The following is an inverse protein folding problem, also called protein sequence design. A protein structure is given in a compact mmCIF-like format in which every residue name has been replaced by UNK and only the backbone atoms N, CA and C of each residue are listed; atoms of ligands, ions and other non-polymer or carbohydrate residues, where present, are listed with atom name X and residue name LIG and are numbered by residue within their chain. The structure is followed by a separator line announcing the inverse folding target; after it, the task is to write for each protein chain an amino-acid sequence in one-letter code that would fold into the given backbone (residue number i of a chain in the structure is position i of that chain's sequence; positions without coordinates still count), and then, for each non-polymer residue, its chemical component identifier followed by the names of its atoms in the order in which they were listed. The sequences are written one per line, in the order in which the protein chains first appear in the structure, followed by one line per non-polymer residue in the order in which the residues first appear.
data_IF_291432580037
#
_entry.id   IF_291432580037
#
_cell.length_a   1.000
_cell.length_b   1.000
_cell.length_c   1.000
_cell.angle_alpha   90.00
_cell.angle_beta   90.00
_cell.angle_gamma   90.00
#
_symmetry.space_group_name_H-M   'P 1'
#
loop_
_entity.id
_entity.type
_entity.pdbx_description
1 polymer ?
#
# COMPACT_ATOMS: atom_id res chain seq x y z
N UNK A 1 -39.61 3.33 12.25
CA UNK A 1 -38.65 4.12 13.44
C UNK A 1 -37.30 4.05 12.65
N UNK A 2 -37.09 4.85 12.10
CA UNK A 2 -35.54 5.22 11.11
C UNK A 2 -34.48 5.48 11.61
N UNK A 3 -34.16 4.30 11.59
CA UNK A 3 -32.58 4.82 12.38
C UNK A 3 -31.67 4.86 11.30
N UNK A 4 -31.05 6.56 11.25
CA UNK A 4 -30.06 7.07 10.31
C UNK A 4 -28.06 5.69 9.85
N UNK A 5 -28.54 5.21 8.79
CA UNK A 5 -27.31 4.83 7.93
C UNK A 5 -25.99 5.87 8.56
N UNK A 6 -25.40 5.86 9.69
CA UNK A 6 -24.10 6.54 9.75
C UNK A 6 -23.22 5.13 9.96
N UNK A 7 -22.18 5.59 9.08
CA UNK A 7 -21.27 3.90 8.38
C UNK A 7 -21.00 3.30 9.43
N UNK A 8 -21.04 1.95 8.67
CA UNK A 8 -20.50 0.76 8.97
C UNK A 8 -18.99 0.88 9.84
N UNK A 9 -18.92 1.12 11.04
CA UNK A 9 -17.76 0.92 11.31
C UNK A 9 -17.30 -0.05 11.58
N UNK A 10 -17.77 -1.34 11.28
CA UNK A 10 -17.29 -2.60 11.19
C UNK A 10 -15.89 -2.36 10.58
N UNK A 11 -14.63 -3.19 10.32
CA UNK A 11 -13.65 -2.99 9.92
C UNK A 11 -13.56 -4.26 8.88
N UNK A 12 -14.60 -5.08 8.57
CA UNK A 12 -15.08 -6.14 7.73
C UNK A 12 -16.09 -5.73 6.84
N UNK A 13 -16.17 -6.25 5.57
CA UNK A 13 -17.59 -6.36 4.54
C UNK A 13 -18.48 -7.47 5.28
N UNK A 14 -19.67 -7.64 5.71
CA UNK A 14 -20.43 -8.29 5.94
C UNK A 14 -21.71 -8.94 5.40
N UNK A 15 -21.50 -8.14 4.23
CA UNK A 15 -22.74 -8.57 3.15
C UNK A 15 -22.52 -10.36 3.04
N UNK A 16 -23.75 -10.87 2.66
CA UNK A 16 -23.67 -12.37 2.89
C UNK A 16 -22.83 -13.42 4.23
N UNK A 17 -22.80 -12.60 5.17
CA UNK A 17 -22.35 -13.80 6.48
C UNK A 17 -23.39 -14.15 7.14
N UNK A 18 -24.90 -13.99 6.80
CA UNK A 18 -26.28 -14.04 7.63
C UNK A 18 -25.97 -15.64 7.68
N UNK A 19 -25.25 -16.69 6.68
CA UNK A 19 -25.43 -18.28 6.91
C UNK A 19 -24.22 -19.12 7.39
N UNK A 20 -23.32 -18.37 7.50
CA UNK A 20 -21.72 -18.76 8.53
C UNK A 20 -22.28 -19.71 9.67
N UNK A 21 -21.63 -20.69 9.35
CA UNK A 21 -21.67 -21.58 10.55
C UNK A 21 -20.64 -21.25 12.02
N UNK A 22 -21.74 -21.19 12.80
CA UNK A 22 -21.06 -20.43 14.10
C UNK A 22 -20.15 -21.43 14.83
N UNK A 23 -19.95 -22.68 14.93
CA UNK A 23 -18.83 -23.30 14.89
C UNK A 23 -17.35 -23.17 13.93
N UNK A 24 -17.93 -22.28 12.74
CA UNK A 24 -16.72 -21.92 12.22
C UNK A 24 -15.79 -20.94 12.50
N UNK A 25 -14.40 -20.80 12.43
CA UNK A 25 -13.95 -19.45 12.10
C UNK A 25 -14.39 -18.71 11.64
N UNK A 26 -14.35 -17.47 12.07
CA UNK A 26 -15.12 -16.18 11.65
C UNK A 26 -14.26 -15.48 10.31
N UNK A 27 -12.92 -16.16 10.16
CA UNK A 27 -11.66 -15.32 9.62
C UNK A 27 -11.06 -16.98 8.59
N UNK A 28 -11.34 -16.41 7.39
CA UNK A 28 -10.38 -17.68 6.57
C UNK A 28 -9.22 -17.20 6.12
N UNK A 29 -7.88 -17.79 6.97
CA UNK A 29 -6.78 -17.48 6.85
C UNK A 29 -6.01 -18.32 5.28
N UNK A 30 -5.57 -17.67 4.53
CA UNK A 30 -4.80 -18.06 3.65
C UNK A 30 -3.13 -17.56 3.08
N UNK A 31 -2.28 -17.76 2.20
CA UNK A 31 -1.62 -17.98 1.87
C UNK A 31 -1.39 -17.06 0.53
N UNK A 32 -0.83 -15.63 0.35
CA UNK A 32 -1.24 -14.53 -0.49
C UNK A 32 0.75 -14.81 -1.52
N UNK A 33 0.60 -15.75 -2.51
CA UNK A 33 1.78 -15.49 -3.41
C UNK A 33 1.32 -14.28 -4.09
N UNK A 34 2.49 -14.29 -4.51
CA UNK A 34 2.82 -12.33 -5.34
C UNK A 34 3.94 -12.68 -6.22
N UNK A 35 4.04 -12.08 -7.58
CA UNK A 35 4.74 -11.94 -8.09
C UNK A 35 4.93 -10.50 -9.63
N UNK A 36 6.29 -9.90 -8.32
CA UNK A 36 5.73 -8.02 -9.13
C UNK A 36 5.02 -6.96 -9.20
N UNK A 37 4.02 -7.60 -7.88
CA UNK A 37 2.99 -6.62 -7.60
C UNK A 37 3.07 -6.36 -6.26
N UNK A 38 2.15 -5.24 -5.40
CA UNK A 38 1.72 -4.99 -4.27
C UNK A 38 1.23 -5.29 -3.51
N UNK A 39 1.33 -5.58 -2.39
CA UNK A 39 0.27 -6.32 -1.51
C UNK A 39 -1.01 -5.64 -1.97
N UNK A 40 -1.46 -4.41 -1.50
CA UNK A 40 -2.66 -3.69 -1.59
C UNK A 40 -3.60 -3.91 -3.19
N UNK A 41 -2.23 -3.63 -4.50
CA UNK A 41 -2.50 -4.11 -5.92
C UNK A 41 -3.57 -5.67 -5.77
N UNK A 42 -2.65 -6.44 -5.24
CA UNK A 42 -2.92 -7.93 -5.22
C UNK A 42 -4.45 -7.97 -5.20
N UNK A 43 -4.49 -7.68 -3.36
CA UNK A 43 -5.69 -7.89 -2.73
C UNK A 43 -7.02 -7.31 -3.55
N UNK A 44 -6.86 -5.73 -3.60
CA UNK A 44 -7.94 -5.34 -4.74
C UNK A 44 -8.51 -5.96 -5.65
N UNK A 45 -7.67 -6.39 -6.69
CA UNK A 45 -7.86 -7.08 -7.78
C UNK A 45 -8.84 -8.69 -7.16
N UNK A 46 -8.28 -9.69 -5.87
CA UNK A 46 -8.91 -10.55 -5.27
C UNK A 46 -10.57 -10.00 -4.83
N UNK A 47 -10.16 -8.55 -4.37
CA UNK A 47 -11.76 -7.85 -3.46
C UNK A 47 -12.50 -7.76 -4.65
N UNK A 48 -12.04 -7.17 -5.72
CA UNK A 48 -12.71 -6.69 -6.70
C UNK A 48 -13.22 -8.52 -7.62
N UNK A 49 -13.14 -9.49 -7.83
CA UNK A 49 -13.77 -10.75 -7.92
C UNK A 49 -14.37 -10.79 -6.99
N UNK A 50 -14.86 -10.87 -5.98
CA UNK A 50 -15.65 -11.47 -4.74
C UNK A 50 -16.77 -10.58 -4.63
N UNK A 51 -16.71 -9.07 -5.07
CA UNK A 51 -17.32 -8.31 -4.56
C UNK A 51 -17.03 -7.89 -3.42
N UNK A 52 -15.67 -7.71 -2.16
CA UNK A 52 -15.23 -7.25 -1.54
C UNK A 52 -13.81 -5.85 -1.38
N UNK A 53 -14.54 -5.27 -0.59
CA UNK A 53 -13.46 -3.72 0.00
C UNK A 53 -11.96 -4.52 0.10
N UNK A 54 -10.94 -3.73 -0.37
CA UNK A 54 -9.65 -3.70 0.04
C UNK A 54 -9.32 -4.05 1.68
N UNK A 55 -10.17 -3.12 2.54
CA UNK A 55 -10.32 -3.05 4.22
C UNK A 55 -10.57 -4.67 4.31
N UNK A 56 -11.37 -4.95 3.97
CA UNK A 56 -12.00 -6.69 4.60
C UNK A 56 -10.77 -7.75 4.76
N UNK A 57 -9.55 -7.62 4.16
CA UNK A 57 -8.27 -8.03 4.22
C UNK A 57 -7.39 -7.43 5.20
N UNK A 58 -7.40 -8.92 5.91
CA UNK A 58 -6.16 -8.51 7.11
C UNK A 58 -4.75 -8.94 6.89
N UNK A 59 -3.69 -8.48 6.99
CA UNK A 59 -2.41 -9.23 6.76
C UNK A 59 -1.56 -8.49 7.75
N UNK A 60 -0.21 -8.92 8.49
CA UNK A 60 0.60 -8.47 9.09
C UNK A 60 1.88 -7.23 8.73
N UNK A 61 2.26 -6.94 7.23
CA UNK A 61 2.60 -5.75 7.12
C UNK A 61 2.81 -5.95 5.27
N UNK A 62 2.90 -5.27 4.39
CA UNK A 62 3.33 -5.24 2.73
C UNK A 62 4.66 -6.07 2.58
N UNK A 63 4.93 -6.50 1.69
CA UNK A 63 6.20 -7.45 0.88
C UNK A 63 6.52 -6.64 -0.38
N UNK A 64 7.68 -6.73 -0.59
CA UNK A 64 7.98 -5.92 -1.85
C UNK A 64 7.62 -6.27 -2.91
N UNK A 65 7.30 -4.93 -3.70
CA UNK A 65 7.04 -5.27 -5.21
C UNK A 65 7.49 -5.98 -5.93
N UNK A 66 8.78 -5.56 -6.41
CA UNK A 66 9.61 -6.32 -6.96
C UNK A 66 10.56 -7.72 -6.47
N UNK A 67 9.30 -8.67 -6.16
CA UNK A 67 10.01 -9.55 -6.03
C UNK A 67 8.94 -10.97 -6.15
N UNK A 68 9.19 -12.28 -5.73
CA UNK A 68 8.37 -13.16 -5.56
C UNK A 68 8.08 -13.26 -3.97
N UNK A 69 6.72 -12.93 -3.31
CA UNK A 69 6.69 -12.73 -2.47
C UNK A 69 5.46 -13.56 -1.40
N UNK A 70 5.44 -14.71 -0.61
CA UNK A 70 4.53 -14.93 -0.01
C UNK A 70 4.50 -14.39 1.04
N UNK A 71 2.98 -14.22 1.49
CA UNK A 71 2.41 -13.60 2.91
C UNK A 71 1.20 -14.22 3.48
N UNK A 72 1.05 -14.65 4.85
CA UNK A 72 -0.84 -14.51 5.54
C UNK A 72 -1.76 -13.53 4.88
N UNK A 73 -2.54 -14.05 4.72
CA UNK A 73 -3.65 -13.08 5.08
C UNK A 73 -4.89 -13.64 5.39
N UNK A 74 -5.88 -12.59 5.91
CA UNK A 74 -7.03 -13.43 6.25
C UNK A 74 -8.02 -12.65 5.63
N UNK A 75 -9.34 -13.21 5.38
CA UNK A 75 -10.75 -12.22 5.41
C UNK A 75 -11.95 -12.82 5.84
N UNK A 76 -12.82 -12.05 6.10
CA UNK A 76 -14.13 -12.27 7.12
C UNK A 76 -15.01 -13.10 5.99
N UNK A 77 -15.40 -13.86 6.67
CA UNK A 77 -16.63 -15.09 6.16
C UNK A 77 -16.67 -15.39 5.11
N UNK A 78 -15.43 -15.62 4.23
CA UNK A 78 -15.26 -16.02 2.89
C UNK A 78 -15.25 -17.46 3.02
N UNK A 79 -15.71 -18.22 2.06
CA UNK A 79 -15.90 -19.26 1.74
C UNK A 79 -14.19 -20.15 0.87
N UNK A 80 -13.25 -20.65 1.49
CA UNK A 80 -11.86 -21.05 0.90
C UNK A 80 -12.46 -21.56 -0.50
N UNK A 81 -13.36 -22.57 -0.95
CA UNK A 81 -13.40 -22.73 -2.64
C UNK A 81 -13.81 -21.28 -3.51
N UNK A 82 -14.30 -20.10 -3.14
CA UNK A 82 -14.86 -18.92 -3.59
C UNK A 82 -13.32 -18.30 -4.10
N UNK A 83 -12.06 -18.54 -2.91
CA UNK A 83 -10.87 -17.99 -2.98
C UNK A 83 -9.86 -18.93 -4.60
N UNK A 84 -10.20 -20.07 -3.97
CA UNK A 84 -9.55 -20.91 -4.87
C UNK A 84 -9.57 -21.17 -5.74
N UNK A 85 -11.10 -20.93 -6.32
CA UNK A 85 -11.86 -20.63 -7.92
C UNK A 85 -10.79 -19.70 -8.89
N UNK A 86 -10.26 -18.64 -7.50
CA UNK A 86 -9.85 -17.88 -8.67
C UNK A 86 -8.73 -17.69 -9.36
N UNK A 87 -7.50 -18.58 -8.82
CA UNK A 87 -6.18 -18.91 -8.85
C UNK A 87 -6.66 -19.13 -10.37
N UNK A 88 -7.52 -19.57 -11.33
CA UNK A 88 -6.94 -19.37 -12.91
C UNK A 88 -7.24 -18.48 -13.47
N UNK A 89 -8.07 -17.31 -12.73
CA UNK A 89 -8.19 -15.87 -13.42
C UNK A 89 -7.06 -14.91 -13.02
N UNK A 90 -6.53 -15.73 -11.64
CA UNK A 90 -5.13 -14.36 -11.06
C UNK A 90 -3.89 -14.76 -12.22
N UNK A 91 -3.66 -13.61 -12.93
CA UNK A 91 -1.94 -13.44 -13.12
C UNK A 91 -0.84 -12.65 -12.26
N UNK A 92 0.14 -13.86 -11.77
CA UNK A 92 1.64 -13.19 -10.97
C UNK A 92 0.80 -12.90 -9.64
N UNK A 93 -0.55 -13.85 -9.38
CA UNK A 93 -0.75 -14.14 -7.92
C UNK A 93 -1.53 -15.60 -7.94
N UNK A 94 -0.88 -16.26 -6.70
CA UNK A 94 -1.77 -17.61 -6.20
C UNK A 94 -2.08 -17.67 -5.26
N UNK A 95 -3.19 -18.28 -4.43
CA UNK A 95 -3.67 -18.36 -3.52
C UNK A 95 -3.69 -19.34 -2.79
N UNK A 96 -3.59 -20.22 -1.68
CA UNK A 96 -3.84 -21.46 -1.07
C UNK A 96 -2.91 -21.49 0.26
N UNK A 97 -2.97 -23.08 0.78
CA UNK A 97 -3.10 -23.03 2.14
C UNK A 97 -4.23 -22.31 3.30
N UNK A 98 -5.31 -22.42 3.03
CA UNK A 98 -6.88 -22.53 3.52
C UNK A 98 -6.98 -22.57 4.68
N UNK A 99 -7.86 -22.27 5.83
CA UNK A 99 -7.18 -22.58 7.02
C UNK A 99 -8.24 -21.80 8.12
N UNK A 100 -9.39 -21.79 8.55
CA UNK A 100 -10.35 -21.40 9.36
C UNK A 100 -9.88 -20.91 10.64
N UNK A 101 -9.87 -19.91 10.74
CA UNK A 101 -9.32 -19.41 12.45
C UNK A 101 -10.59 -18.38 12.93
N UNK A 102 -10.43 -17.83 14.45
CA UNK A 102 -11.02 -16.86 15.46
C UNK A 102 -10.81 -15.78 14.81
N UNK A 103 -9.66 -15.13 14.61
CA UNK A 103 -9.29 -14.08 15.06
C UNK A 103 -8.27 -13.55 13.64
N UNK A 104 -8.60 -12.54 12.72
CA UNK A 104 -7.64 -11.86 11.80
C UNK A 104 -6.74 -11.19 12.44
N UNK A 105 -5.51 -11.47 11.01
CA UNK A 105 -4.69 -10.88 10.89
C UNK A 105 -4.81 -9.09 11.00
N UNK A 106 -3.62 -8.77 11.98
CA UNK A 106 -3.59 -7.06 12.12
C UNK A 106 -1.87 -6.82 12.03
N UNK A 107 -1.76 -5.29 11.23
CA UNK A 107 -0.32 -5.29 11.24
C UNK A 107 0.55 -5.41 11.99
N UNK A 108 1.98 -5.73 12.49
CA UNK A 108 2.55 -5.64 13.08
C UNK A 108 2.79 -7.21 13.70
N UNK A 109 1.69 -8.20 13.64
CA UNK A 109 1.80 -9.42 14.10
C UNK A 109 3.04 -10.16 13.23
N UNK A 110 3.86 -9.60 12.69
CA UNK A 110 4.94 -10.97 12.08
C UNK A 110 5.93 -10.84 12.72
N UNK A 111 6.78 -11.76 12.97
CA UNK A 111 8.14 -12.07 13.79
C UNK A 111 9.22 -11.63 12.59
N UNK A 112 8.87 -11.66 11.36
CA UNK A 112 10.23 -11.42 10.81
C UNK A 112 9.85 -11.99 9.07
N UNK A 113 10.64 -11.70 8.25
CA UNK A 113 10.69 -12.27 6.43
C UNK A 113 11.80 -13.13 6.61
N UNK A 114 11.67 -14.01 5.76
CA UNK A 114 12.96 -15.19 5.01
C UNK A 114 13.08 -15.09 4.02
N UNK A 115 14.51 -14.60 3.62
CA UNK A 115 14.81 -13.94 2.51
C UNK A 115 15.75 -15.18 1.66
N UNK A 116 15.26 -15.51 0.02
CA UNK A 116 16.42 -15.83 -0.62
C UNK A 116 16.74 -15.16 -1.72
N UNK A 117 17.93 -14.51 -1.59
CA UNK A 117 18.32 -13.24 -2.37
C UNK A 117 19.57 -14.34 -3.75
N UNK A 118 19.54 -13.94 -4.44
CA UNK A 118 20.03 -14.30 -5.49
C UNK A 118 20.86 -13.07 -6.02
N UNK A 119 22.34 -13.03 -5.61
CA UNK A 119 23.37 -11.69 -6.29
C UNK A 119 23.74 -12.07 -7.54
N UNK A 120 23.67 -11.12 -8.50
CA UNK A 120 24.51 -11.77 -10.16
C UNK A 120 25.51 -10.61 -10.34
N UNK A 121 26.51 -10.95 -11.32
CA UNK A 121 27.69 -9.92 -11.45
C UNK A 121 28.41 -9.77 -10.68
N UNK A 122 28.35 -10.24 -9.86
CA UNK A 122 29.59 -10.28 -8.28
C UNK A 122 31.29 -10.23 -9.04
N UNK A 123 31.57 -9.23 -8.80
CA UNK A 123 33.11 -9.39 -8.77
C UNK A 123 33.99 -9.39 -7.41
N UNK A 124 34.60 -10.23 -7.60
CA UNK A 124 35.50 -10.20 -6.30
C UNK A 124 37.18 -10.72 -6.88
N UNK A 125 37.86 -10.47 -5.92
CA UNK A 125 38.93 -11.03 -6.21
C UNK A 125 39.45 -12.65 -6.32
N UNK A 126 38.76 -13.26 -5.06
CA UNK A 126 38.27 -14.89 -4.92
C UNK A 126 37.18 -15.22 -4.37
N UNK A 127 36.75 -16.66 -4.45
CA UNK A 127 35.71 -17.05 -3.92
C UNK A 127 35.91 -16.74 -2.55
N UNK A 128 36.69 -17.08 -1.76
CA UNK A 128 37.17 -17.18 -0.38
C UNK A 128 36.96 -15.77 0.48
N UNK A 129 37.19 -14.42 -0.36
CA UNK A 129 36.67 -13.78 -0.14
C UNK A 129 34.56 -13.20 0.16
N UNK A 130 34.39 -13.79 -0.99
CA UNK A 130 32.97 -14.34 -0.55
C UNK A 130 32.26 -14.96 0.58
N UNK A 131 33.00 -16.36 0.46
CA UNK A 131 33.15 -17.00 1.54
C UNK A 131 33.38 -16.54 3.01
N UNK A 132 34.41 -15.84 3.01
CA UNK A 132 34.61 -15.29 4.29
C UNK A 132 33.17 -14.24 4.11
N UNK A 133 32.78 -13.30 3.12
CA UNK A 133 31.99 -12.13 3.99
C UNK A 133 30.58 -12.84 4.22
N UNK A 134 30.20 -14.24 3.75
CA UNK A 134 28.82 -14.57 4.03
C UNK A 134 28.91 -15.08 5.14
N UNK A 135 30.17 -15.92 6.16
CA UNK A 135 30.35 -16.07 7.09
C UNK A 135 30.32 -14.99 8.33
N UNK A 136 30.66 -14.35 7.59
CA UNK A 136 31.01 -12.89 8.88
C UNK A 136 29.32 -12.40 9.07
N UNK A 137 28.76 -12.08 7.86
CA UNK A 137 27.50 -12.13 8.01
C UNK A 137 26.76 -12.78 8.56
N UNK A 138 27.06 -14.07 8.59
CA UNK A 138 26.15 -14.93 9.88
C UNK A 138 26.58 -15.41 11.18
N UNK A 139 28.01 -14.95 10.94
CA UNK A 139 28.25 -14.81 12.63
C UNK A 139 28.26 -13.43 13.26
N UNK A 140 28.18 -12.55 13.06
CA UNK A 140 28.22 -10.77 13.36
C UNK A 140 27.05 -10.08 12.64
N UNK A 141 26.19 -10.69 11.97
CA UNK A 141 25.24 -9.93 11.51
C UNK A 141 25.28 -8.72 10.98
N UNK A 142 24.66 -7.70 10.45
CA UNK A 142 24.60 -6.67 9.60
C UNK A 142 24.04 -4.95 10.63
N UNK A 143 24.47 -4.13 10.28
CA UNK A 143 24.02 -2.43 11.05
C UNK A 143 22.55 -2.69 10.50
N UNK A 144 21.87 -2.55 11.65
CA UNK A 144 20.78 -2.27 11.47
C UNK A 144 19.80 -0.86 10.70
N UNK A 145 20.19 -0.41 9.46
CA UNK A 145 19.77 0.62 9.18
C UNK A 145 18.34 1.01 8.63
N UNK A 146 17.30 2.05 8.30
CA UNK A 146 16.83 2.14 7.42
C UNK A 146 17.74 2.40 6.05
N UNK A 147 16.66 1.31 4.95
CA UNK A 147 17.45 1.65 3.82
C UNK A 147 16.86 2.52 2.89
N UNK A 148 17.41 2.86 1.91
CA UNK A 148 16.88 3.83 1.18
C UNK A 148 15.23 4.15 0.28
N UNK A 149 14.95 3.01 0.29
CA UNK A 149 13.16 2.54 0.09
C UNK A 149 12.56 3.65 1.36
N UNK A 150 12.82 3.85 2.72
CA UNK A 150 12.34 4.72 3.34
C UNK A 150 12.64 6.05 3.30
N UNK A 151 13.27 6.61 2.46
CA UNK A 151 13.77 8.26 2.46
C UNK A 151 12.99 8.47 0.78
N UNK A 152 12.06 7.67 0.10
CA UNK A 152 12.01 7.33 -0.75
C UNK A 152 12.32 7.46 -2.27
N UNK A 153 11.94 7.10 -3.15
CA UNK A 153 13.12 7.04 -4.65
C UNK A 153 13.08 8.45 -5.44
N UNK A 154 12.05 9.36 -4.89
CA UNK A 154 11.89 10.58 -5.76
C UNK A 154 13.09 11.24 -5.48
N UNK A 155 13.10 12.35 -6.00
CA UNK A 155 14.26 13.62 -6.08
C UNK A 155 14.68 14.26 -4.87
N UNK A 156 13.26 14.86 -3.85
CA UNK A 156 13.24 14.98 -2.43
C UNK A 156 13.83 13.88 -1.63
N UNK A 157 14.74 13.58 -0.58
CA UNK A 157 13.98 12.93 0.26
C UNK A 157 13.22 12.65 1.08
N UNK A 158 12.37 12.17 2.03
CA UNK A 158 11.24 12.62 2.74
C UNK A 158 11.83 13.02 3.78
N UNK A 159 12.73 12.71 4.41
CA UNK A 159 13.51 13.36 5.73
C UNK A 159 13.48 14.73 6.26
N UNK A 160 13.97 15.61 4.81
CA UNK A 160 13.83 17.00 4.80
C UNK A 160 12.64 17.74 4.74
N UNK A 161 11.77 16.96 3.87
CA UNK A 161 10.22 16.94 4.54
C UNK A 161 9.93 16.86 5.90
N UNK A 162 9.86 16.05 6.76
CA UNK A 162 9.51 15.72 7.69
C UNK A 162 10.53 17.06 8.39
N UNK A 163 12.13 16.62 8.29
CA UNK A 163 12.49 18.10 9.19
C UNK A 163 12.60 19.74 8.96
N UNK A 164 11.59 20.45 7.96
CA UNK A 164 10.72 21.06 7.63
C UNK A 164 9.72 21.36 8.43
N UNK A 165 8.85 20.27 8.52
CA UNK A 165 7.69 19.93 9.80
C UNK A 165 7.58 20.15 11.07
N UNK A 166 9.12 19.50 11.30
CA UNK A 166 9.21 19.92 12.67
C UNK A 166 9.89 20.66 13.19
N UNK A 167 9.70 21.89 12.17
CA UNK A 167 10.91 22.32 12.52
C UNK A 167 9.35 23.78 12.35
N UNK A 168 8.70 23.51 12.04
CA UNK A 168 7.26 24.75 12.03
C UNK A 168 7.59 25.64 10.10
N UNK A 169 8.32 24.98 9.85
CA UNK A 169 8.35 25.69 8.17
C UNK A 169 7.65 24.97 7.13
N UNK A 170 6.39 25.75 7.42
CA UNK A 170 5.14 25.07 7.10
C UNK A 170 5.34 25.11 5.07
N UNK A 171 5.50 26.38 4.55
CA UNK A 171 5.76 26.89 3.39
C UNK A 171 6.86 26.34 2.95
N UNK A 172 8.26 26.04 3.03
CA UNK A 172 9.07 25.25 2.67
C UNK A 172 8.34 23.53 2.31
N UNK A 173 8.01 23.11 3.24
CA UNK A 173 7.66 21.83 3.76
C UNK A 173 6.58 21.44 2.24
N UNK A 174 5.64 22.31 1.96
CA UNK A 174 4.48 22.22 1.03
C UNK A 174 5.42 22.02 -0.37
N UNK A 175 6.41 23.42 -0.32
CA UNK A 175 7.13 23.35 -1.67
C UNK A 175 7.42 22.20 -1.98
N UNK A 176 8.10 21.99 -1.09
CA UNK A 176 9.32 20.24 -1.12
C UNK A 176 8.58 19.15 -1.58
N UNK A 177 7.27 19.01 -1.10
CA UNK A 177 6.29 18.47 -1.66
C UNK A 177 5.55 18.70 -3.26
N UNK A 178 5.27 19.85 -3.22
CA UNK A 178 4.54 20.19 -4.67
C UNK A 178 5.20 20.85 -5.85
N UNK A 179 6.67 21.37 -5.32
CA UNK A 179 7.56 22.14 -6.46
C UNK A 179 7.84 21.28 -7.73
N UNK A 180 7.44 21.19 -8.66
CA UNK A 180 7.63 20.64 -10.28
C UNK A 180 8.74 20.17 -10.21
N UNK A 181 9.60 19.08 -10.81
CA UNK A 181 10.69 18.29 -10.69
C UNK A 181 11.43 17.81 -11.57
N UNK A 182 12.80 18.27 -12.31
CA UNK A 182 13.42 17.38 -13.24
C UNK A 182 13.34 15.92 -13.25
N UNK A 183 12.32 15.27 -13.90
CA UNK A 183 11.90 13.61 -14.22
C UNK A 183 10.56 13.60 -13.94
N UNK A 184 9.93 14.74 -14.06
CA UNK A 184 8.28 14.38 -13.66
C UNK A 184 7.95 15.13 -14.54
N UNK A 185 8.50 15.82 -15.41
CA UNK A 185 7.57 16.76 -16.58
C UNK A 185 7.07 15.82 -17.48
N UNK A 186 6.90 14.16 -17.79
CA UNK A 186 6.19 13.32 -18.79
C UNK A 186 5.07 13.15 -17.69
N UNK A 187 4.61 13.07 -16.71
CA UNK A 187 3.45 13.03 -15.93
C UNK A 187 2.75 14.53 -15.67
N UNK A 188 3.29 15.58 -15.96
CA UNK A 188 2.62 17.15 -15.94
C UNK A 188 1.34 17.52 -16.60
N UNK A 189 0.96 16.26 -17.97
CA UNK A 189 -0.15 16.85 -18.57
C UNK A 189 -1.03 16.66 -18.06
N UNK A 190 -1.56 15.80 -16.72
CA UNK A 190 -2.80 15.69 -15.78
C UNK A 190 -2.78 16.81 -14.60
N UNK A 191 -1.95 17.52 -14.37
CA UNK A 191 -2.33 18.76 -13.50
C UNK A 191 -1.84 19.92 -14.25
N UNK A 192 -1.75 20.27 -15.49
CA UNK A 192 -2.44 21.57 -16.27
C UNK A 192 -3.32 21.78 -16.41
N UNK A 193 -4.84 20.71 -16.48
CA UNK A 193 -6.17 20.77 -16.76
C UNK A 193 -6.78 21.19 -15.06
N UNK A 194 -5.68 20.82 -13.89
CA UNK A 194 -6.31 21.74 -12.43
C UNK A 194 -6.15 22.89 -12.66
N UNK A 195 -4.90 23.28 -13.00
CA UNK A 195 -4.65 24.86 -12.82
C UNK A 195 -5.32 26.15 -13.85
N UNK A 196 -6.23 25.19 -15.03
CA UNK A 196 -6.89 26.05 -15.45
C UNK A 196 -8.23 26.47 -15.11
N UNK A 197 -8.52 25.25 -13.99
CA UNK A 197 -10.17 25.39 -13.04
C UNK A 197 -10.06 26.47 -12.16
N UNK A 198 -8.80 26.50 -11.13
CA UNK A 198 -8.66 27.75 -10.26
C UNK A 198 -8.61 29.09 -10.74
N UNK A 199 -8.06 29.36 -11.83
CA UNK A 199 -7.86 30.63 -12.68
C UNK A 199 -9.18 31.50 -12.97
N UNK A 200 -10.72 30.54 -12.91
CA UNK A 200 -11.49 31.18 -13.68
C UNK A 200 -12.73 31.39 -12.64
N UNK A 201 -12.94 31.72 -11.76
CA UNK A 201 -13.27 32.59 -10.80
C UNK A 201 -13.07 33.92 -10.87
N UNK A 202 -13.87 35.00 -11.67
CA UNK A 202 -14.30 36.36 -11.74
C UNK A 202 -14.16 36.88 -11.03
N UNK A 203 -13.92 38.07 -10.26
CA UNK A 203 -13.81 38.62 -9.21
C UNK A 203 -14.93 39.53 -9.21
N UNK A 204 -15.76 39.69 -8.82
CA UNK A 204 -17.33 40.10 -8.56
C UNK A 204 -17.08 41.41 -7.69
N UNK A 205 -16.71 42.71 -8.23
CA UNK A 205 -16.50 43.83 -7.32
C UNK A 205 -17.63 44.78 -7.70
N UNK A 206 -18.88 44.39 -6.91
CA UNK A 206 -19.66 45.65 -7.18
C UNK A 206 -19.68 46.94 -6.46
N UNK A 207 -19.45 48.16 -7.68
CA UNK A 207 -19.75 49.54 -7.08
C UNK A 207 -20.51 50.23 -8.24
N UNK A 208 -21.68 50.56 -7.01
CA UNK A 208 -22.83 51.11 -7.79
C UNK A 208 -22.65 52.92 -7.25
N UNK A 209 -22.40 53.16 -8.51
CA UNK A 209 -22.05 54.93 -8.75
C UNK A 209 -23.91 54.97 -9.98
N UNK A 210 -24.79 55.35 -8.66
CA UNK A 210 -25.93 56.12 -9.67
C UNK A 210 -25.79 57.17 -10.05
N UNK A 211 -26.06 57.83 -10.97
CA UNK A 211 -26.50 58.82 -11.89
C UNK A 211 -27.61 58.90 -12.45
N UNK A 212 -28.41 58.89 -12.61
CA UNK A 212 -29.73 59.77 -13.36
C UNK A 212 -28.91 60.52 -13.98
N UNK A 213 -29.67 60.88 -15.25
CA UNK A 213 -29.54 61.97 -16.08
C UNK A 213 -31.17 61.85 -16.77
N UNK A 214 -31.82 63.38 -16.50
CA UNK A 214 -33.25 63.85 -16.71
C UNK A 214 -34.03 63.03 -15.81
#
# INVERSE_FOLDING_TARGET
MNGSDWGDDRPFDSRGSSSWPAHAGKFLRFHLCKENKDTQDALGVIGKMLGLQSRSFGFSGTKDKRAVTTQQVTVFKVPANKIAALNKRLYGIKVGNFCYVKEGLGLGQLMGNRFTITLRGVVAESEDMIKAAVDGLGKNGFINYYGLQRFGSGSVPTHRIGAALLRGEWKNAVNLVLDPREGDILKLFCLYLIRIACCAVPTFVQHNSILRTA
#
